data_IF_449716197762
#
_entry.id   IF_449716197762
#
_cell.length_a   1.000
_cell.length_b   1.000
_cell.length_c   1.000
_cell.angle_alpha   90.00
_cell.angle_beta   90.00
_cell.angle_gamma   90.00
#
_symmetry.space_group_name_H-M   'P 1'
#
loop_
_entity.id
_entity.type
_entity.pdbx_description
1 polymer ?
#
# COMPACT_ATOMS: atom_id res chain seq x y z
N UNK A 1 5.85 -13.44 5.45
CA UNK A 1 5.34 -12.10 4.82
C UNK A 1 3.81 -11.79 4.44
N UNK A 2 3.68 -13.05 3.64
CA UNK A 2 2.23 -12.68 3.42
C UNK A 2 1.01 -12.96 4.68
N UNK A 3 1.42 -14.19 5.62
CA UNK A 3 0.76 -14.30 6.92
C UNK A 3 1.04 -13.67 7.64
N UNK A 4 2.17 -12.96 7.65
CA UNK A 4 2.00 -11.64 8.45
C UNK A 4 1.46 -10.67 8.51
N UNK A 5 0.95 -9.94 7.26
CA UNK A 5 0.25 -8.75 6.83
C UNK A 5 -1.40 -9.59 7.48
N UNK A 6 -1.62 -11.16 7.58
CA UNK A 6 -2.94 -11.05 7.68
C UNK A 6 -3.12 -10.90 9.14
N UNK A 7 -1.75 -11.71 10.34
CA UNK A 7 -2.25 -11.46 11.01
C UNK A 7 -2.06 -9.73 12.03
N UNK A 8 -0.80 -9.61 11.82
CA UNK A 8 -1.15 -8.03 12.18
C UNK A 8 -2.55 -7.40 11.58
N UNK A 9 -3.42 -7.22 10.37
CA UNK A 9 -4.48 -6.51 9.73
C UNK A 9 -6.02 -7.18 10.73
N UNK A 10 -5.70 -8.66 11.20
CA UNK A 10 -6.49 -9.06 11.83
C UNK A 10 -6.51 -8.49 13.57
N UNK A 11 -4.91 -8.92 14.13
CA UNK A 11 -4.92 -7.92 15.17
C UNK A 11 -5.39 -6.45 15.12
N UNK A 12 -4.72 -5.40 14.38
CA UNK A 12 -4.93 -4.27 14.11
C UNK A 12 -6.71 -4.06 14.24
N UNK A 13 -7.43 -4.38 13.30
CA UNK A 13 -8.67 -4.89 13.22
C UNK A 13 -9.53 -4.60 14.63
N UNK A 14 -9.12 -5.86 15.24
CA UNK A 14 -9.94 -6.86 16.48
C UNK A 14 -9.22 -6.04 17.71
N UNK A 15 -8.40 -5.79 17.90
CA UNK A 15 -7.76 -5.18 19.33
C UNK A 15 -8.53 -4.04 19.76
N UNK A 16 -8.24 -2.35 19.54
CA UNK A 16 -8.21 -1.61 20.20
C UNK A 16 -9.29 -0.80 19.22
N UNK A 17 -8.95 -0.97 17.72
CA UNK A 17 -10.20 -0.15 16.82
C UNK A 17 -11.64 -0.54 17.11
N UNK A 18 -12.56 -1.43 17.87
CA UNK A 18 -13.77 -1.14 18.39
C UNK A 18 -14.13 -0.66 19.39
N UNK A 19 -12.84 -0.69 19.97
CA UNK A 19 -13.07 -0.44 21.84
C UNK A 19 -13.77 1.20 21.95
N UNK A 20 -14.73 0.54 23.41
CA UNK A 20 -15.79 2.18 24.12
C UNK A 20 -14.46 3.55 24.43
N UNK A 21 -14.72 4.36 24.57
CA UNK A 21 -14.00 5.22 25.40
C UNK A 21 -14.21 5.04 26.80
N UNK A 22 -15.11 4.63 27.21
CA UNK A 22 -15.55 3.97 28.29
C UNK A 22 -14.51 2.60 29.22
N UNK A 23 -13.66 1.64 28.34
CA UNK A 23 -13.31 0.76 28.87
C UNK A 23 -12.09 1.22 30.01
N UNK A 24 -12.13 0.67 31.07
CA UNK A 24 -11.52 1.07 32.40
C UNK A 24 -10.02 1.50 32.15
N UNK A 25 -9.40 0.62 31.22
CA UNK A 25 -7.65 0.80 30.80
C UNK A 25 -7.61 2.20 30.53
N UNK A 26 -8.26 3.03 29.49
CA UNK A 26 -8.80 4.38 29.24
C UNK A 26 -9.38 5.29 30.13
N UNK A 27 -9.52 5.12 31.26
CA UNK A 27 -9.91 5.55 32.32
C UNK A 27 -9.24 6.74 33.26
N UNK A 28 -8.33 5.51 34.12
CA UNK A 28 -7.13 5.64 34.88
C UNK A 28 -5.57 5.83 34.52
N UNK A 29 -6.13 6.72 33.72
CA UNK A 29 -3.90 7.09 33.01
C UNK A 29 -3.65 8.67 33.46
N UNK A 30 -2.83 8.76 34.04
CA UNK A 30 -1.85 9.92 33.81
C UNK A 30 -2.02 11.00 32.31
N UNK A 31 -1.73 9.89 31.19
CA UNK A 31 -2.16 10.65 29.64
C UNK A 31 -3.25 10.52 29.20
N UNK A 32 -3.72 11.75 29.35
CA UNK A 32 -4.40 12.70 28.27
C UNK A 32 -6.06 11.51 28.36
N UNK A 33 -6.52 12.36 27.88
CA UNK A 33 -8.16 11.87 28.04
C UNK A 33 -8.32 10.26 27.24
N UNK A 34 -9.35 9.63 27.33
CA UNK A 34 -9.65 8.72 26.82
C UNK A 34 -9.52 8.31 25.48
N UNK A 35 -9.95 9.51 24.92
CA UNK A 35 -10.11 9.40 22.92
C UNK A 35 -8.85 9.51 22.60
N UNK A 36 -7.84 10.16 23.56
CA UNK A 36 -6.32 10.24 23.02
C UNK A 36 -5.49 9.02 23.08
N UNK A 37 -5.68 8.55 24.70
CA UNK A 37 -5.16 6.84 24.78
C UNK A 37 -5.98 5.68 23.89
N UNK A 38 -6.61 6.04 23.36
CA UNK A 38 -7.77 5.08 22.56
C UNK A 38 -6.81 5.30 21.17
N UNK A 39 -6.81 6.42 20.72
CA UNK A 39 -6.27 6.57 19.12
C UNK A 39 -4.65 6.46 19.42
N UNK A 40 -4.04 6.81 20.33
CA UNK A 40 -2.79 6.70 20.32
C UNK A 40 -2.18 5.11 20.01
N UNK A 41 -3.13 3.96 21.22
CA UNK A 41 -2.77 2.55 20.97
C UNK A 41 -3.47 2.10 19.62
N UNK A 42 -4.62 2.12 18.79
CA UNK A 42 -5.27 1.92 17.82
C UNK A 42 -4.15 2.53 16.71
N UNK A 43 -3.62 3.68 16.77
CA UNK A 43 -2.32 4.14 15.87
C UNK A 43 -1.00 2.96 16.01
N UNK A 44 -0.62 2.60 17.34
CA UNK A 44 0.57 1.86 17.32
C UNK A 44 0.24 0.49 16.60
N UNK A 45 -1.17 0.21 16.68
CA UNK A 45 -1.14 -1.38 15.61
C UNK A 45 -1.76 -0.96 14.68
N UNK A 46 -1.97 0.00 13.85
CA UNK A 46 -1.83 0.05 12.34
C UNK A 46 -0.34 0.81 12.04
N UNK A 47 0.00 1.19 12.64
CA UNK A 47 1.46 1.74 12.81
C UNK A 47 2.44 -0.29 12.10
N UNK A 48 2.37 -0.74 12.87
CA UNK A 48 3.02 -2.41 12.89
C UNK A 48 2.45 -2.80 11.66
N UNK A 49 1.35 -2.82 11.23
CA UNK A 49 0.33 -3.42 10.05
C UNK A 49 1.15 -2.33 8.90
N UNK A 50 1.28 -0.94 9.07
CA UNK A 50 1.35 -0.49 7.64
C UNK A 50 2.82 -0.61 7.50
N UNK A 51 3.76 -0.98 8.69
CA UNK A 51 5.19 -1.42 8.37
C UNK A 51 5.24 -2.53 7.92
N UNK A 52 4.56 -3.48 8.02
CA UNK A 52 4.43 -4.74 7.79
C UNK A 52 4.17 -5.27 5.90
N UNK A 53 2.71 -4.21 5.45
CA UNK A 53 2.39 -4.01 4.32
C UNK A 53 3.68 -3.53 3.39
N UNK A 54 4.26 -2.75 3.61
CA UNK A 54 5.35 -1.76 3.10
C UNK A 54 6.29 -2.99 2.98
N UNK A 55 6.40 -3.59 3.54
CA UNK A 55 7.78 -4.49 3.37
C UNK A 55 7.24 -5.67 2.64
N UNK A 56 6.14 -6.11 2.70
CA UNK A 56 5.58 -7.05 1.66
C UNK A 56 5.75 -6.49 0.83
N UNK A 57 5.10 -4.95 -0.24
CA UNK A 57 5.24 -4.40 -1.20
C UNK A 57 7.11 -4.49 -2.10
N UNK A 58 7.98 -4.07 -1.05
CA UNK A 58 9.12 -3.77 -1.02
C UNK A 58 9.36 -5.16 -1.70
N UNK A 59 9.38 -6.00 -0.61
CA UNK A 59 10.09 -7.37 -1.67
C UNK A 59 9.14 -7.88 -2.83
N UNK A 60 7.66 -7.69 -2.79
CA UNK A 60 7.46 -8.26 -4.36
C UNK A 60 7.52 -7.95 -5.37
N UNK A 61 7.87 -6.48 -5.37
CA UNK A 61 8.34 -5.45 -6.05
C UNK A 61 10.15 -5.81 -6.90
N UNK A 62 10.62 -6.11 -5.61
CA UNK A 62 11.94 -6.67 -5.67
C UNK A 62 12.14 -8.20 -6.41
N UNK A 63 11.05 -9.22 -6.59
CA UNK A 63 11.50 -10.31 -7.01
C UNK A 63 10.42 -10.24 -8.38
N UNK A 64 9.95 -9.53 -8.42
CA UNK A 64 9.23 -8.97 -10.02
C UNK A 64 10.75 -8.39 -10.81
N UNK A 65 11.32 -7.43 -10.30
CA UNK A 65 11.96 -6.57 -10.86
C UNK A 65 13.27 -8.08 -11.67
N UNK A 66 13.81 -8.44 -10.62
CA UNK A 66 14.70 -9.61 -10.96
C UNK A 66 14.33 -10.86 -11.74
N UNK A 67 13.69 -11.45 -11.89
CA UNK A 67 12.50 -12.18 -12.34
C UNK A 67 11.85 -11.81 -13.97
N UNK A 68 10.58 -11.12 -13.68
CA UNK A 68 9.85 -10.97 -14.97
C UNK A 68 10.10 -9.82 -15.86
N UNK A 69 11.06 -8.90 -15.16
CA UNK A 69 11.49 -7.46 -15.77
C UNK A 69 13.10 -7.74 -16.72
N UNK A 70 13.87 -8.58 -15.80
CA UNK A 70 14.83 -9.26 -16.73
C UNK A 70 14.71 -9.86 -18.07
N UNK A 71 13.75 -11.05 -17.73
CA UNK A 71 13.51 -11.81 -18.95
C UNK A 71 12.95 -10.90 -20.04
N UNK A 72 11.89 -9.65 -19.92
CA UNK A 72 11.37 -9.06 -20.65
C UNK A 72 12.53 -8.22 -21.22
N UNK A 73 13.21 -7.82 -20.90
CA UNK A 73 14.64 -7.23 -21.19
C UNK A 73 15.38 -8.05 -22.36
N UNK A 74 15.80 -9.29 -21.52
CA UNK A 74 16.27 -10.13 -22.76
C UNK A 74 15.74 -10.91 -23.78
N UNK A 75 14.09 -10.41 -23.89
CA UNK A 75 13.40 -10.40 -25.12
C UNK A 75 13.51 -9.10 -25.71
N UNK A 76 13.83 -8.08 -25.26
CA UNK A 76 14.14 -6.81 -26.01
C UNK A 76 12.44 -5.61 -25.78
N UNK A 77 11.76 -6.39 -25.02
CA UNK A 77 10.51 -5.88 -24.72
C UNK A 77 10.50 -4.91 -24.12
N UNK A 78 11.78 -4.06 -23.68
CA UNK A 78 11.63 -2.84 -22.93
C UNK A 78 10.74 -1.71 -22.39
N UNK A 79 9.56 -1.66 -23.18
CA UNK A 79 8.24 -0.73 -22.81
C UNK A 79 7.57 -1.47 -21.94
N UNK A 80 7.61 -2.71 -22.09
CA UNK A 80 6.42 -3.47 -21.04
C UNK A 80 7.07 -4.13 -20.05
N UNK A 81 8.85 -4.08 -20.04
CA UNK A 81 9.30 -4.19 -18.66
C UNK A 81 9.68 -2.75 -17.95
N UNK A 82 9.38 -1.74 -18.66
CA UNK A 82 9.35 -0.31 -17.97
C UNK A 82 7.67 -0.07 -17.42
N UNK A 83 6.88 -0.19 -18.32
CA UNK A 83 5.64 -0.31 -17.30
C UNK A 83 4.94 -1.33 -16.58
N UNK A 84 5.49 -2.75 -16.52
CA UNK A 84 5.47 -3.32 -15.54
C UNK A 84 6.41 -2.65 -14.40
N UNK A 85 7.62 -2.29 -14.59
CA UNK A 85 8.42 -2.22 -13.40
C UNK A 85 7.85 -0.37 -12.89
N UNK A 86 7.23 -0.06 -13.35
CA UNK A 86 6.80 1.02 -13.01
C UNK A 86 5.38 1.16 -12.18
N UNK A 87 4.97 -0.23 -12.48
CA UNK A 87 3.26 -0.52 -11.68
C UNK A 87 3.46 -1.10 -10.48
N UNK A 88 4.68 -1.10 -10.35
CA UNK A 88 5.23 -2.23 -8.95
C UNK A 88 5.86 -1.13 -8.09
N UNK A 89 6.60 -0.16 -8.70
CA UNK A 89 6.96 1.12 -7.96
C UNK A 89 6.74 2.04 -7.65
N UNK A 90 5.52 2.44 -8.30
CA UNK A 90 5.01 3.47 -8.00
C UNK A 90 4.47 3.48 -6.37
N UNK A 91 3.63 2.30 -5.59
CA UNK A 91 3.46 2.74 -4.34
C UNK A 91 4.62 2.74 -3.81
N UNK A 92 5.41 2.53 -4.08
CA UNK A 92 7.13 2.98 -2.76
C UNK A 92 7.67 3.63 -3.06
N UNK A 93 7.06 4.44 -4.43
CA UNK A 93 7.67 5.63 -4.48
C UNK A 93 6.50 6.72 -3.30
N UNK A 94 5.53 6.71 -3.80
CA UNK A 94 4.54 7.07 -2.59
C UNK A 94 4.84 7.04 -1.27
N UNK A 95 5.09 5.95 -0.69
CA UNK A 95 5.32 5.68 0.53
C UNK A 95 6.89 6.21 1.15
N UNK A 96 7.93 5.83 0.57
CA UNK A 96 9.14 6.50 0.47
C UNK A 96 9.51 7.77 0.34
N UNK A 97 8.99 8.33 -0.82
CA UNK A 97 9.47 9.24 -1.36
C UNK A 97 8.03 10.74 -1.32
N UNK A 98 6.91 10.48 -0.90
CA UNK A 98 6.05 11.31 -1.09
C UNK A 98 5.42 11.26 0.67
N UNK A 99 6.03 10.23 1.30
CA UNK A 99 5.78 10.43 3.05
C UNK A 99 4.19 9.78 3.48
N UNK A 100 3.71 9.15 2.49
CA UNK A 100 2.20 8.98 2.48
C UNK A 100 2.36 7.08 3.04
N UNK A 101 1.67 6.89 4.45
CA UNK A 101 1.09 5.96 4.95
C UNK A 101 -0.24 5.49 4.35
N UNK A 102 -0.12 4.10 4.78
CA UNK A 102 -0.84 2.99 4.36
C UNK A 102 -1.46 2.44 5.19
N UNK A 103 -3.19 2.12 5.25
CA UNK A 103 -3.78 1.77 5.97
C UNK A 103 -4.56 3.06 7.24
N UNK A 104 -4.84 2.56 8.17
CA UNK A 104 -5.66 4.07 8.92
C UNK A 104 -4.96 4.67 10.04
N UNK A 105 -5.29 5.73 10.32
CA UNK A 105 -5.12 6.69 11.23
C UNK A 105 -5.96 7.86 11.96
N UNK A 106 -5.76 7.47 13.04
CA UNK A 106 -6.83 8.31 14.41
C UNK A 106 -6.36 9.54 14.43
N UNK A 107 -6.80 10.42 14.06
CA UNK A 107 -6.92 12.12 14.06
C UNK A 107 -7.05 12.50 15.54
N UNK A 108 -6.24 13.56 16.05
CA UNK A 108 -6.91 13.97 17.23
C UNK A 108 -7.97 14.98 17.17
N UNK A 109 -9.05 14.99 15.82
CA UNK A 109 -10.09 16.19 16.03
C UNK A 109 -11.24 14.73 15.64
N UNK A 110 -10.82 13.86 16.06
CA UNK A 110 -12.03 12.78 15.83
C UNK A 110 -12.53 12.17 14.90
N UNK A 111 -11.70 12.49 13.84
CA UNK A 111 -11.49 11.84 12.37
C UNK A 111 -10.88 10.67 12.33
N UNK A 112 -10.98 10.00 11.33
CA UNK A 112 -10.16 8.66 11.20
C UNK A 112 -9.49 8.95 9.86
N UNK A 113 -8.45 8.45 9.18
CA UNK A 113 -7.97 8.86 7.88
C UNK A 113 -7.71 6.94 7.67
N UNK A 114 -8.30 7.06 6.47
CA UNK A 114 -8.16 5.31 5.31
C UNK A 114 -7.18 5.81 4.28
N UNK A 115 -6.32 5.13 4.54
CA UNK A 115 -5.12 5.45 3.01
C UNK A 115 -5.40 3.98 2.61
N UNK A 116 -5.90 3.27 1.59
CA UNK A 116 -6.37 1.86 0.94
C UNK A 116 -4.80 1.78 0.09
N UNK A 117 -4.65 0.53 -0.01
CA UNK A 117 -3.53 0.04 -0.92
C UNK A 117 -4.65 -0.04 -2.22
N UNK A 118 -4.36 0.93 -2.92
CA UNK A 118 -5.14 0.81 -4.30
C UNK A 118 -4.00 1.27 -5.78
N UNK A 119 -3.67 0.56 -6.35
CA UNK A 119 -3.16 1.01 -7.86
C UNK A 119 -4.27 1.01 -8.97
N UNK A 120 -5.35 1.56 -8.82
CA UNK A 120 -6.33 2.15 -9.68
C UNK A 120 -6.30 3.27 -9.67
N UNK A 121 -5.88 4.17 -11.20
CA UNK A 121 -6.55 5.34 -10.84
C UNK A 121 -7.22 5.91 -11.54
N UNK A 122 -8.31 6.28 -10.66
CA UNK A 122 -9.60 6.98 -11.47
C UNK A 122 -9.73 8.54 -12.60
N UNK A 123 -8.64 8.14 -13.09
CA UNK A 123 -8.28 9.84 -13.56
C UNK A 123 -8.02 9.36 -15.12
N UNK A 124 -8.81 10.11 -16.15
CA UNK A 124 -9.12 10.05 -17.27
C UNK A 124 -8.26 11.19 -17.83
N UNK A 125 -7.14 10.20 -18.32
CA UNK A 125 -5.55 10.89 -19.22
C UNK A 125 -4.19 10.35 -18.58
N UNK A 126 -3.42 11.15 -19.72
CA UNK A 126 -1.87 10.85 -19.34
C UNK A 126 -1.35 11.72 -19.03
N UNK A 127 -0.86 11.60 -17.70
CA UNK A 127 0.08 12.46 -17.39
C UNK A 127 1.73 12.45 -17.93
N UNK A 128 2.48 13.13 -17.53
CA UNK A 128 4.16 12.86 -18.17
C UNK A 128 4.64 14.23 -18.13
N UNK A 129 6.23 14.11 -17.86
CA UNK A 129 7.21 15.19 -17.11
C UNK A 129 8.11 14.88 -18.30
N UNK A 130 8.92 15.80 -18.29
CA UNK A 130 10.40 16.31 -19.29
C UNK A 130 11.17 16.75 -18.90
N UNK A 131 12.34 16.85 -18.65
CA UNK A 131 13.37 17.57 -17.72
C UNK A 131 14.28 17.89 -18.87
N UNK A 132 14.05 19.07 -19.06
CA UNK A 132 15.86 19.43 -19.95
C UNK A 132 17.41 19.11 -19.21
N UNK A 133 18.20 19.72 -20.18
CA UNK A 133 19.61 19.66 -19.34
C UNK A 133 20.11 20.46 -18.35
N UNK A 134 18.69 21.89 -18.23
CA UNK A 134 19.67 22.38 -17.26
C UNK A 134 18.64 22.06 -15.84
N UNK A 135 18.01 20.74 -15.92
CA UNK A 135 17.01 20.63 -14.37
C UNK A 135 15.69 21.16 -14.73
N UNK A 136 15.71 21.55 -15.79
CA UNK A 136 14.05 22.48 -16.11
C UNK A 136 12.86 21.46 -15.59
N UNK A 137 12.03 20.84 -15.53
CA UNK A 137 10.93 19.67 -15.17
C UNK A 137 9.61 20.62 -15.81
N UNK A 138 9.06 20.35 -17.05
CA UNK A 138 8.06 20.48 -17.46
C UNK A 138 6.92 19.43 -17.47
N UNK A 139 5.64 19.69 -16.15
CA UNK A 139 4.43 18.36 -16.83
C UNK A 139 3.11 19.10 -17.12
N UNK A 140 3.11 17.74 -17.61
CA UNK A 140 1.64 18.02 -18.76
C UNK A 140 1.11 16.89 -18.73
N UNK A 141 -0.78 17.60 -18.89
CA UNK A 141 -2.19 16.35 -18.70
C UNK A 141 -2.39 16.61 -19.90
N UNK A 142 -2.64 14.91 -20.54
CA UNK A 142 -3.28 14.92 -22.06
C UNK A 142 -4.28 14.39 -21.94
N UNK A 143 -5.32 14.81 -22.78
CA UNK A 143 -6.70 14.59 -22.31
C UNK A 143 -7.09 14.25 -23.60
N UNK A 144 -7.82 13.19 -23.94
CA UNK A 144 -8.82 12.92 -25.33
C UNK A 144 -10.21 13.42 -25.49
N UNK A 145 -10.62 14.16 -26.21
CA UNK A 145 -12.04 14.39 -26.61
C UNK A 145 -12.72 13.01 -26.76
N UNK A 146 -14.37 13.26 -27.21
CA UNK A 146 -15.00 11.64 -27.48
C UNK A 146 -15.27 11.94 -28.93
N UNK A 147 -14.39 12.74 -29.84
CA UNK A 147 -14.13 12.67 -30.52
C UNK A 147 -12.58 12.52 -31.77
N UNK A 148 -11.70 11.85 -30.19
CA UNK A 148 -10.51 11.39 -29.81
C UNK A 148 -9.10 12.77 -30.50
N UNK A 149 -9.75 13.48 -30.04
CA UNK A 149 -9.07 15.04 -30.62
C UNK A 149 -7.99 15.37 -29.12
N UNK A 150 -6.88 15.30 -29.01
CA UNK A 150 -5.64 15.43 -27.91
C UNK A 150 -5.71 16.96 -27.51
N UNK A 151 -5.81 17.32 -26.13
CA UNK A 151 -5.39 18.28 -25.88
C UNK A 151 -4.39 18.13 -24.77
N UNK A 152 -3.42 19.20 -24.55
CA UNK A 152 -2.26 19.24 -23.72
C UNK A 152 -2.05 20.57 -22.89
N UNK A 153 -2.72 19.79 -21.77
CA UNK A 153 -2.21 21.00 -20.41
C UNK A 153 -1.30 20.81 -19.75
N UNK A 154 -0.88 22.48 -19.94
CA UNK A 154 1.21 22.35 -18.99
C UNK A 154 0.31 22.54 -17.02
N UNK A 155 0.83 21.54 -16.58
CA UNK A 155 0.34 21.76 -14.63
C UNK A 155 1.54 21.97 -14.49
N UNK A 156 1.48 22.24 -12.62
CA UNK A 156 2.29 22.12 -12.09
C UNK A 156 2.52 20.88 -11.06
N UNK A 157 4.12 20.80 -10.79
CA UNK A 157 4.56 19.98 -9.77
C UNK A 157 3.20 18.84 -9.12
N UNK A 158 2.78 20.02 -8.41
CA UNK A 158 1.34 19.46 -7.34
C UNK A 158 0.34 18.80 -7.58
N UNK A 159 -0.28 19.23 -8.97
CA UNK A 159 -0.90 18.82 -9.39
C UNK A 159 -0.78 17.39 -10.55
N UNK A 160 0.53 17.54 -11.22
CA UNK A 160 1.65 15.90 -11.42
C UNK A 160 0.86 14.67 -10.84
N UNK A 161 1.82 15.62 -8.68
CA UNK A 161 1.69 14.43 -8.03
C UNK A 161 0.14 14.25 -7.69
N UNK A 162 -0.97 14.76 -7.21
CA UNK A 162 -2.22 14.69 -7.65
C UNK A 162 -2.38 13.53 -8.38
N UNK A 163 -2.41 13.64 -9.50
CA UNK A 163 -2.94 13.60 -10.62
C UNK A 163 -2.42 11.93 -10.47
N UNK A 164 -1.14 11.86 -10.25
CA UNK A 164 -0.24 10.16 -10.23
C UNK A 164 -0.38 9.76 -9.12
N UNK A 165 -1.27 10.11 -7.92
CA UNK A 165 -1.30 9.51 -6.56
C UNK A 165 -2.21 8.37 -6.66
N UNK A 166 -2.16 7.14 -6.30
CA UNK A 166 -2.57 6.04 -6.07
C UNK A 166 -3.05 5.42 -4.67
N UNK A 167 -2.45 6.20 -3.72
CA UNK A 167 -2.61 6.26 -2.38
C UNK A 167 -3.72 7.61 -1.87
N UNK A 168 -5.25 7.35 -1.94
CA UNK A 168 -5.76 8.26 -1.48
C UNK A 168 -6.58 7.99 -1.03
N UNK A 169 -6.27 9.19 0.61
CA UNK A 169 -6.92 8.87 1.62
C UNK A 169 -8.28 10.00 1.05
N UNK A 170 -9.23 8.62 2.60
CA UNK A 170 -10.48 9.29 2.40
C UNK A 170 -10.96 9.34 4.30
N UNK A 171 -11.21 10.33 5.10
CA UNK A 171 -11.45 10.71 6.20
C UNK A 171 -13.44 9.93 6.74
N UNK A 172 -13.34 9.67 7.71
CA UNK A 172 -14.29 9.13 8.13
C UNK A 172 -14.53 9.52 9.48
N UNK A 173 -15.39 10.45 9.62
CA UNK A 173 -16.50 11.33 11.05
C UNK A 173 -16.44 10.21 11.82
N UNK A 174 -15.64 10.67 13.94
CA UNK A 174 -15.95 9.62 14.34
C UNK A 174 -17.27 9.96 15.26
N UNK A 175 -17.78 10.91 15.14
CA UNK A 175 -19.46 11.36 16.11
C UNK A 175 -20.13 10.40 16.45
N UNK A 176 -19.91 9.51 15.16
CA UNK A 176 -20.75 7.77 15.49
C UNK A 176 -20.00 7.12 15.54
N UNK A 177 -19.59 6.63 16.77
CA UNK A 177 -18.64 5.15 16.76
C UNK A 177 -18.71 4.22 16.36
N UNK A 178 -19.80 3.96 15.87
CA UNK A 178 -20.72 2.75 15.34
C UNK A 178 -19.85 2.18 13.99
N UNK A 179 -19.38 3.14 13.25
CA UNK A 179 -18.59 2.69 12.16
C UNK A 179 -17.28 1.88 12.46
N UNK A 180 -16.80 2.15 13.74
CA UNK A 180 -15.80 1.20 14.14
C UNK A 180 -15.90 -0.23 14.09
N UNK A 181 -17.70 -0.79 14.21
CA UNK A 181 -17.52 -1.67 14.21
C UNK A 181 -18.14 -2.50 13.04
N UNK A 182 -18.53 -1.94 12.16
CA UNK A 182 -18.35 -1.96 10.59
C UNK A 182 -17.05 -2.27 10.11
N UNK A 183 -15.95 -0.95 10.31
CA UNK A 183 -14.61 -1.56 9.73
C UNK A 183 -14.01 -2.19 10.42
N UNK A 184 -14.51 -2.95 11.47
CA UNK A 184 -13.44 -4.26 12.25
C UNK A 184 -14.39 -5.28 10.98
N UNK A 185 -15.84 -5.54 11.09
CA UNK A 185 -16.18 -6.43 10.13
C UNK A 185 -15.43 -6.97 8.71
N UNK A 186 -15.83 -5.44 8.01
CA UNK A 186 -15.11 -5.72 6.73
C UNK A 186 -13.42 -5.88 6.95
N UNK A 187 -12.71 -5.77 7.68
CA UNK A 187 -11.46 -5.97 7.64
C UNK A 187 -11.39 -7.73 8.08
N UNK A 188 -12.19 -8.01 8.95
CA UNK A 188 -12.14 -9.88 9.14
C UNK A 188 -12.76 -10.56 7.44
N UNK A 189 -13.40 -9.95 7.14
CA UNK A 189 -13.78 -10.15 5.36
C UNK A 189 -12.46 -10.64 4.46
N UNK A 190 -12.37 -9.26 5.04
CA UNK A 190 -10.67 -8.92 3.78
C UNK A 190 -9.85 -9.78 4.38
N UNK A 191 -9.34 -10.12 5.57
CA UNK A 191 -8.64 -11.10 5.97
C UNK A 191 -9.21 -12.69 5.48
N UNK A 192 -10.44 -12.79 5.77
CA UNK A 192 -10.70 -14.08 5.20
C UNK A 192 -10.39 -14.32 3.57
N UNK A 193 -10.85 -13.37 2.84
CA UNK A 193 -10.61 -13.33 1.74
C UNK A 193 -8.86 -13.26 0.87
N UNK A 194 -8.06 -12.88 1.89
CA UNK A 194 -6.53 -12.80 1.72
C UNK A 194 -6.34 -14.14 2.34
N UNK A 195 -6.50 -14.98 3.35
CA UNK A 195 -5.85 -16.23 3.91
C UNK A 195 -6.21 -16.96 2.33
N UNK A 196 -7.73 -16.99 1.98
CA UNK A 196 -7.98 -17.85 0.80
C UNK A 196 -6.94 -18.02 0.18
N UNK A 197 -6.23 -16.67 -0.67
CA UNK A 197 -6.21 -16.24 -1.54
C UNK A 197 -4.49 -16.62 -1.13
N UNK A 198 -3.80 -16.58 -0.24
CA UNK A 198 -2.60 -16.82 0.48
C UNK A 198 -2.84 -18.67 0.61
N UNK A 199 -3.57 -19.48 0.37
CA UNK A 199 -3.69 -20.86 0.58
C UNK A 199 -3.68 -21.47 -1.21
N UNK A 200 -4.44 -20.54 -1.42
CA UNK A 200 -4.68 -21.09 -3.28
C UNK A 200 -3.04 -20.83 -3.82
N UNK A 201 -1.97 -19.71 -3.19
CA UNK A 201 -0.77 -19.87 -3.92
C UNK A 201 0.28 -20.18 -3.12
N UNK A 202 0.07 -20.78 -1.75
CA UNK A 202 1.04 -22.02 -1.54
C UNK A 202 0.70 -23.15 -1.71
N UNK A 203 -0.27 -23.71 -2.40
CA UNK A 203 -0.96 -24.75 -3.22
C UNK A 203 0.30 -25.06 -4.63
N UNK A 204 -0.03 -23.44 -5.26
CA UNK A 204 0.00 -23.42 -6.49
C UNK A 204 1.92 -23.51 -6.31
N UNK A 205 2.62 -22.94 -5.29
CA UNK A 205 4.28 -23.43 -5.25
C UNK A 205 4.38 -24.40 -4.77
N UNK A 206 3.64 -24.88 -4.03
CA UNK A 206 4.06 -26.87 -3.81
C UNK A 206 3.54 -27.73 -4.81
N UNK A 207 2.94 -26.66 -5.93
CA UNK A 207 2.68 -27.84 -7.04
C UNK A 207 4.23 -27.58 -7.94
N UNK A 208 4.50 -26.61 -8.08
CA UNK A 208 5.62 -26.15 -9.03
C UNK A 208 6.64 -26.71 -8.04
N UNK A 209 7.58 -26.25 -7.07
CA UNK A 209 8.34 -27.15 -6.69
C UNK A 209 8.53 -28.65 -6.54
N UNK A 210 7.16 -29.58 -6.77
CA UNK A 210 7.08 -30.70 -6.41
C UNK A 210 7.46 -31.25 -8.14
N UNK A 211 7.34 -30.38 -8.96
CA UNK A 211 7.14 -30.72 -10.92
C UNK A 211 9.08 -30.39 -11.16
N UNK A 212 9.65 -29.67 -10.46
CA UNK A 212 10.67 -28.89 -11.04
C UNK A 212 11.95 -29.02 -9.59
N UNK A 213 12.86 -28.87 -10.31
CA UNK A 213 14.05 -28.98 -9.43
C UNK A 213 14.56 -27.72 -9.26
N UNK A 214 14.01 -27.36 -7.91
CA UNK A 214 13.74 -25.84 -7.82
C UNK A 214 15.31 -25.89 -7.15
N UNK A 215 16.59 -24.59 -7.09
CA UNK A 215 17.47 -24.82 -6.25
C UNK A 215 16.94 -24.47 -4.71
N UNK A 216 17.06 -25.02 -3.99
CA UNK A 216 17.19 -25.12 -2.60
C UNK A 216 17.09 -23.37 -2.05
N UNK A 217 16.57 -22.86 -1.89
CA UNK A 217 17.01 -21.61 -0.77
C UNK A 217 17.85 -21.62 -0.03
N UNK A 218 18.76 -21.20 0.34
CA UNK A 218 19.47 -21.57 1.88
C UNK A 218 20.85 -22.50 1.34
N UNK A 219 20.68 -23.04 0.39
CA UNK A 219 22.35 -23.95 0.42
C UNK A 219 23.82 -22.90 0.31
N UNK A 220 23.26 -22.00 -0.52
CA UNK A 220 24.61 -21.07 -0.75
C UNK A 220 24.03 -19.51 -0.42
N UNK A 221 22.70 -19.32 0.36
CA UNK A 221 23.29 -17.92 0.75
C UNK A 221 24.07 -17.51 1.94
N UNK A 222 25.05 -16.91 1.28
CA UNK A 222 25.94 -16.78 2.69
C UNK A 222 25.27 -15.53 3.37
N UNK A 223 25.88 -15.93 4.77
CA UNK A 223 24.82 -15.59 6.24
C UNK A 223 25.02 -13.58 6.49
N UNK A 224 25.96 -13.66 5.07
CA UNK A 224 26.67 -11.89 5.24
C UNK A 224 25.74 -10.41 4.76
N UNK A 225 24.69 -11.55 3.95
CA UNK A 225 23.61 -10.19 2.96
C UNK A 225 22.40 -9.77 4.43
N UNK A 226 22.36 -9.74 5.44
CA UNK A 226 21.21 -10.52 6.22
C UNK A 226 21.14 -9.11 7.69
N UNK A 227 22.98 -8.82 7.64
CA UNK A 227 23.25 -7.70 8.74
C UNK A 227 23.06 -6.75 8.48
#
# INVERSE_FOLDING_TARGET
MQQDVINHYRYAATHYLPLTLNEHFLQNSSIGSPYEKWAKFTNEDFDVLAFTVTNLIRYTTRLIHETESVALKAERRYHEANARSNAYIAPLVEIDCRNRQIGIRVNSDETLTITPFSTETEYEGQVSMHSDANGVTEWWLSTSDADGNQSKHVITKSEYQELTTTLRERAVNLSNRSVLNQLKLTALDECDDLTAANDKFRVLCNSYCSEHEVAMAFDHLHETWWL
#
